data_IF_447645141319
#
_entry.id   IF_447645141319
#
_cell.length_a   1.000
_cell.length_b   1.000
_cell.length_c   1.000
_cell.angle_alpha   90.00
_cell.angle_beta   90.00
_cell.angle_gamma   90.00
#
_symmetry.space_group_name_H-M   'P 1'
#
loop_
_entity.id
_entity.type
_entity.pdbx_description
1 polymer ?
#
# COMPACT_ATOMS: atom_id res chain seq x y z
N UNK A 1 -34.50 -33.50 -9.67
CA UNK A 1 -33.26 -33.90 -9.11
C UNK A 1 -31.73 -33.07 -9.00
N UNK A 2 -31.54 -32.55 -8.43
CA UNK A 2 -30.23 -31.97 -8.43
C UNK A 2 -29.35 -31.38 -9.45
N UNK A 3 -28.85 -30.16 -8.74
CA UNK A 3 -28.10 -29.02 -10.03
C UNK A 3 -26.74 -29.78 -10.49
N UNK A 4 -26.61 -29.22 -11.62
CA UNK A 4 -25.04 -29.29 -12.32
C UNK A 4 -24.01 -28.43 -11.39
N UNK A 5 -22.81 -29.24 -11.39
CA UNK A 5 -21.63 -28.92 -11.15
C UNK A 5 -21.49 -27.49 -10.55
N UNK A 6 -20.77 -27.27 -9.87
CA UNK A 6 -20.38 -26.12 -9.80
C UNK A 6 -19.00 -26.05 -10.41
N UNK A 7 -18.68 -25.13 -11.64
CA UNK A 7 -17.86 -24.44 -12.05
C UNK A 7 -16.37 -24.13 -11.20
N UNK A 8 -15.25 -24.95 -11.47
CA UNK A 8 -14.06 -24.35 -10.70
C UNK A 8 -14.27 -22.55 -11.01
N UNK A 9 -14.47 -21.55 -10.28
CA UNK A 9 -14.30 -20.33 -10.81
C UNK A 9 -13.10 -20.36 -9.74
N UNK A 10 -11.88 -20.68 -10.48
CA UNK A 10 -10.59 -20.50 -9.60
C UNK A 10 -10.69 -18.53 -9.86
N UNK A 11 -11.17 -18.49 -8.43
CA UNK A 11 -11.15 -17.27 -7.93
C UNK A 11 -9.88 -16.33 -8.24
N UNK A 12 -9.49 -15.33 -8.91
CA UNK A 12 -8.64 -14.76 -8.45
C UNK A 12 -7.71 -14.24 -7.52
N UNK A 13 -6.88 -15.00 -7.31
CA UNK A 13 -5.76 -14.46 -5.87
C UNK A 13 -6.42 -13.25 -5.36
N UNK A 14 -7.45 -13.53 -4.32
CA UNK A 14 -8.09 -12.71 -4.14
C UNK A 14 -7.68 -11.55 -2.84
N UNK A 15 -7.31 -10.04 -3.42
CA UNK A 15 -7.09 -9.20 -3.52
C UNK A 15 -7.83 -8.53 -2.20
N UNK A 16 -8.13 -9.34 -1.25
CA UNK A 16 -9.40 -9.50 -0.61
C UNK A 16 -9.30 -8.31 0.63
N UNK A 17 -8.41 -7.71 0.60
CA UNK A 17 -8.34 -6.00 1.81
C UNK A 17 -7.37 -5.74 1.41
N UNK A 18 -7.63 -3.97 1.57
CA UNK A 18 -6.82 -3.24 1.77
C UNK A 18 -6.55 -2.48 2.92
N UNK A 19 -5.25 -1.63 3.08
CA UNK A 19 -4.93 -0.50 4.10
C UNK A 19 -5.17 0.44 3.58
N UNK A 20 -6.35 1.13 4.06
CA UNK A 20 -6.85 2.50 3.61
C UNK A 20 -6.35 3.67 4.48
N UNK A 21 -5.87 4.53 4.20
CA UNK A 21 -5.48 5.38 5.06
C UNK A 21 -5.07 6.92 4.14
N UNK A 22 -4.77 7.96 5.01
CA UNK A 22 -4.88 9.37 4.89
C UNK A 22 -3.05 9.53 5.23
N UNK A 23 -2.34 10.08 4.22
CA UNK A 23 -0.85 10.52 4.31
C UNK A 23 -1.67 12.26 4.23
N UNK A 24 -1.23 12.47 5.40
CA UNK A 24 -0.97 14.29 5.26
C UNK A 24 0.67 15.12 5.62
N UNK A 25 1.06 15.75 4.68
CA UNK A 25 2.21 16.83 4.85
C UNK A 25 1.53 17.74 5.39
N UNK A 26 2.33 19.03 5.75
CA UNK A 26 2.41 19.88 7.06
C UNK A 26 2.82 20.59 5.93
N UNK A 27 3.95 20.70 5.40
CA UNK A 27 4.16 21.75 4.09
C UNK A 27 3.70 22.23 3.10
N UNK A 28 2.79 23.27 2.99
CA UNK A 28 2.17 23.63 2.03
C UNK A 28 3.36 24.00 0.76
N UNK A 29 4.21 23.73 0.15
CA UNK A 29 4.73 22.80 -0.90
C UNK A 29 3.73 23.06 -2.00
N UNK A 30 3.74 23.70 -2.87
CA UNK A 30 3.45 23.41 -4.23
C UNK A 30 4.50 22.08 -4.79
N UNK A 31 3.55 20.70 -4.52
CA UNK A 31 4.20 19.43 -5.25
C UNK A 31 4.24 19.44 -6.95
N UNK A 32 5.23 19.34 -7.45
CA UNK A 32 5.23 19.45 -8.74
C UNK A 32 3.99 18.40 -9.28
N UNK A 33 3.61 18.37 -10.62
CA UNK A 33 2.74 17.23 -10.87
C UNK A 33 3.41 16.04 -11.24
N UNK A 34 5.11 16.04 -11.44
CA UNK A 34 5.39 14.91 -11.11
C UNK A 34 6.08 14.18 -9.92
N UNK A 35 5.67 14.54 -9.10
CA UNK A 35 5.40 13.89 -7.72
C UNK A 35 4.76 12.96 -7.37
N UNK A 36 5.30 11.58 -7.22
CA UNK A 36 5.23 10.17 -6.92
C UNK A 36 5.11 9.87 -5.40
N UNK A 37 3.48 9.77 -5.40
CA UNK A 37 3.07 9.43 -3.89
C UNK A 37 3.39 8.13 -3.98
N UNK A 38 4.41 7.00 -2.66
CA UNK A 38 4.25 5.29 -3.10
C UNK A 38 3.85 5.61 -1.38
N UNK A 39 3.09 4.61 -0.89
CA UNK A 39 2.32 4.13 0.52
C UNK A 39 2.90 2.82 0.40
N UNK A 40 3.82 1.80 0.88
CA UNK A 40 3.93 0.70 1.22
C UNK A 40 3.99 0.40 2.15
N UNK A 41 3.47 -1.26 2.66
CA UNK A 41 2.75 -2.59 3.36
C UNK A 41 4.28 -2.90 3.89
N UNK A 42 4.62 -2.67 5.32
CA UNK A 42 5.47 -3.39 5.29
C UNK A 42 5.64 -4.48 6.40
N UNK A 43 6.22 -5.81 6.60
CA UNK A 43 6.00 -6.60 7.36
C UNK A 43 7.86 -6.43 8.02
N UNK A 44 7.77 -6.01 9.60
CA UNK A 44 9.06 -6.07 10.33
C UNK A 44 8.60 -6.44 11.61
N UNK A 45 7.88 -7.75 11.36
CA UNK A 45 7.70 -8.59 12.54
C UNK A 45 9.28 -9.21 13.33
N UNK A 46 10.37 -9.53 11.91
CA UNK A 46 11.69 -9.75 11.84
C UNK A 46 12.47 -8.59 12.29
N UNK A 47 12.93 -8.55 14.17
CA UNK A 47 14.35 -7.62 14.25
C UNK A 47 15.34 -8.12 13.36
N UNK A 48 16.25 -6.95 12.61
CA UNK A 48 17.22 -7.41 12.22
C UNK A 48 17.11 -8.28 10.80
N UNK A 49 15.81 -8.53 10.28
CA UNK A 49 16.37 -8.88 8.82
C UNK A 49 15.34 -7.69 8.11
N UNK A 50 15.77 -7.75 6.54
CA UNK A 50 15.29 -6.80 5.93
C UNK A 50 13.85 -6.68 5.59
N UNK A 51 12.86 -5.53 5.56
CA UNK A 51 11.25 -5.58 5.73
C UNK A 51 10.99 -6.19 4.74
N UNK A 52 9.80 -6.98 4.60
CA UNK A 52 8.95 -7.47 3.17
C UNK A 52 7.96 -6.98 2.97
N UNK A 53 7.86 -6.34 1.64
CA UNK A 53 6.76 -5.43 0.98
C UNK A 53 5.60 -6.70 0.77
N UNK A 54 4.68 -6.56 1.10
CA UNK A 54 3.25 -6.82 1.45
C UNK A 54 2.93 -6.33 0.16
N UNK A 55 2.39 -4.93 0.08
CA UNK A 55 1.85 -4.75 -0.95
C UNK A 55 2.10 -2.98 -0.93
N UNK A 56 1.99 -2.57 -1.81
CA UNK A 56 2.61 -0.77 -2.47
C UNK A 56 1.07 0.07 -3.17
N UNK A 57 0.94 0.77 -2.79
CA UNK A 57 0.37 1.46 -3.87
C UNK A 57 1.13 3.17 -4.35
N UNK A 58 0.91 3.75 -5.15
CA UNK A 58 1.13 4.64 -5.89
C UNK A 58 0.06 6.03 -6.31
N UNK A 59 0.16 6.66 -5.78
CA UNK A 59 -0.21 7.85 -6.17
C UNK A 59 0.54 8.77 -6.93
N UNK A 60 0.00 9.53 -8.84
CA UNK A 60 0.37 10.17 -9.09
C UNK A 60 -0.96 10.89 -10.30
N UNK A 61 -0.95 12.18 -10.62
CA UNK A 61 -0.27 13.50 -9.68
C UNK A 61 -1.09 13.15 -8.12
N UNK A 62 -0.22 14.16 -7.46
CA UNK A 62 -0.22 14.18 -5.63
C UNK A 62 -1.13 15.33 -5.77
N UNK A 63 -2.73 15.59 -5.79
CA UNK A 63 -3.74 16.77 -5.94
C UNK A 63 -3.51 17.36 -4.12
N UNK A 64 -3.12 18.04 -3.60
CA UNK A 64 -3.15 18.72 -2.30
C UNK A 64 -2.33 17.98 -1.28
N UNK A 65 -2.72 18.53 -0.07
CA UNK A 65 -2.38 18.31 1.13
C UNK A 65 -2.56 16.47 2.03
N UNK A 66 -3.47 16.15 1.51
CA UNK A 66 -3.90 15.23 2.06
C UNK A 66 -4.02 13.75 0.76
N UNK A 67 -3.39 12.99 1.16
CA UNK A 67 -3.31 11.76 -0.04
C UNK A 67 -4.06 10.81 0.69
N UNK A 68 -5.28 10.21 0.08
CA UNK A 68 -5.43 9.40 0.16
C UNK A 68 -5.25 7.75 -0.46
N UNK A 69 -4.73 7.04 -0.05
CA UNK A 69 -4.37 6.08 -0.64
C UNK A 69 -4.77 4.55 -0.25
N UNK A 70 -4.39 3.29 -0.73
CA UNK A 70 -5.28 2.60 -0.85
C UNK A 70 -4.15 1.01 -1.09
N UNK A 71 -3.59 0.64 -0.04
CA UNK A 71 -2.65 -0.44 -0.10
C UNK A 71 -3.49 -2.13 -0.26
N UNK A 72 -3.09 -2.63 -1.69
CA UNK A 72 -3.85 -4.07 -1.51
C UNK A 72 -2.85 -4.99 -1.12
N UNK A 73 -3.50 -6.26 -0.08
CA UNK A 73 -2.69 -6.68 0.21
C UNK A 73 -3.55 -8.65 0.34
N UNK A 74 -2.20 -9.11 0.23
CA UNK A 74 -3.04 -10.41 0.63
C UNK A 74 -3.43 -11.20 2.19
N UNK A 75 -4.53 -11.25 2.77
CA UNK A 75 -4.22 -11.29 4.12
C UNK A 75 -3.83 -12.67 4.48
N UNK A 76 -3.87 -13.77 3.71
CA UNK A 76 -3.07 -14.75 4.19
C UNK A 76 -1.53 -14.85 4.44
N UNK A 77 -0.95 -13.87 4.08
CA UNK A 77 0.10 -13.09 3.89
C UNK A 77 0.31 -12.80 5.20
N UNK A 78 -0.45 -11.89 6.18
CA UNK A 78 -0.55 -11.38 7.30
C UNK A 78 -0.84 -12.94 8.35
N UNK A 79 0.46 -12.76 9.42
CA UNK A 79 0.42 -12.95 10.54
C UNK A 79 -0.24 -12.23 11.86
N UNK A 80 -1.34 -12.46 12.88
CA UNK A 80 -1.41 -11.70 14.06
C UNK A 80 -0.50 -11.27 15.04
N UNK A 81 0.52 -12.27 14.78
CA UNK A 81 1.92 -12.18 16.16
C UNK A 81 2.91 -11.76 15.37
N UNK A 82 2.99 -11.26 14.20
CA UNK A 82 3.56 -10.21 13.49
C UNK A 82 3.18 -8.81 13.45
N UNK A 83 4.56 -7.89 13.56
CA UNK A 83 4.13 -6.08 13.41
C UNK A 83 4.58 -5.78 11.83
N UNK A 84 3.47 -4.99 11.73
CA UNK A 84 3.27 -4.31 10.19
C UNK A 84 3.80 -2.80 10.13
N UNK A 85 4.49 -2.49 9.79
CA UNK A 85 4.53 -0.89 9.30
C UNK A 85 4.04 -0.47 7.95
N UNK A 86 3.24 0.62 7.86
CA UNK A 86 3.26 1.49 6.88
C UNK A 86 4.31 2.69 6.47
N UNK A 87 4.65 2.68 5.00
CA UNK A 87 5.58 3.88 4.99
C UNK A 87 5.17 4.39 3.78
N UNK A 88 5.10 5.82 3.68
CA UNK A 88 4.53 6.54 3.04
C UNK A 88 5.92 7.28 2.66
N UNK A 89 6.32 7.89 1.11
CA UNK A 89 7.26 8.22 0.50
C UNK A 89 6.86 9.03 -0.66
N UNK A 90 7.21 10.61 -0.71
CA UNK A 90 6.99 11.14 -1.84
C UNK A 90 8.31 11.03 -2.46
N UNK A 91 8.25 11.23 -3.79
CA UNK A 91 9.42 10.86 -4.89
C UNK A 91 8.81 12.29 -6.14
N UNK A 92 10.37 12.78 -6.18
CA UNK A 92 10.14 14.42 -7.62
C UNK A 92 11.68 13.58 -8.24
N UNK A 93 10.88 13.66 -9.40
CA UNK A 93 11.83 13.45 -10.62
C UNK A 93 12.76 12.59 -9.86
N UNK A 94 12.38 11.26 -9.43
CA UNK A 94 13.50 9.95 -8.67
C UNK A 94 13.78 10.63 -7.55
N UNK A 95 13.70 11.83 -7.09
CA UNK A 95 14.75 12.21 -5.79
C UNK A 95 13.77 11.77 -4.41
N UNK A 96 13.94 11.18 -2.99
CA UNK A 96 13.12 11.18 -2.38
C UNK A 96 13.18 12.92 -1.46
N UNK A 97 11.78 13.62 -1.08
CA UNK A 97 11.60 13.97 -0.91
C UNK A 97 11.03 14.54 0.78
N UNK A 98 9.99 13.51 0.93
CA UNK A 98 9.37 12.83 1.90
C UNK A 98 9.24 11.50 2.39
N UNK A 99 9.73 10.81 3.66
CA UNK A 99 9.53 9.92 4.31
C UNK A 99 8.89 9.87 5.65
N UNK A 100 7.86 8.97 6.25
CA UNK A 100 7.54 8.75 7.33
C UNK A 100 8.42 7.90 7.91
#
# INVERSE_FOLDING_TARGET
MQQPPPAYLTRPPAVDRAVTGTASFRERIALPPQALFEAVLLDVSRAGAPAVVLGRDQVQPVDGPQIAFRILYNPAAIDPRASYAVRATIRVDGQLWFTT
#
